data_IF_401724131466
#
_entry.id   IF_401724131466
#
_cell.length_a   1.000
_cell.length_b   1.000
_cell.length_c   1.000
_cell.angle_alpha   90.00
_cell.angle_beta   90.00
_cell.angle_gamma   90.00
#
_symmetry.space_group_name_H-M   'P 1'
#
loop_
_entity.id
_entity.type
_entity.pdbx_description
1 polymer ?
#
# COMPACT_ATOMS: atom_id res chain seq x y z
N UNK A 1 -5.86 18.94 2.70
CA UNK A 1 -5.86 17.56 2.58
C UNK A 1 -5.18 17.18 1.73
N UNK A 2 -4.33 15.89 2.05
CA UNK A 2 -3.54 15.96 1.04
C UNK A 2 -4.39 14.14 0.68
N UNK A 3 -4.49 13.74 -0.35
CA UNK A 3 -4.48 12.11 -0.52
C UNK A 3 -3.17 11.00 -0.80
N UNK A 4 -3.46 10.32 0.22
CA UNK A 4 -2.60 9.51 0.40
C UNK A 4 -2.71 7.82 0.14
N UNK A 5 -1.78 7.71 -0.38
CA UNK A 5 -1.96 5.33 -0.49
C UNK A 5 -1.16 5.11 0.04
N UNK A 6 -1.57 3.94 1.27
CA UNK A 6 -0.67 3.40 2.20
C UNK A 6 -0.54 2.21 1.31
N UNK A 7 1.04 1.62 1.31
CA UNK A 7 1.73 0.44 1.65
C UNK A 7 0.95 -0.73 2.44
N UNK A 8 0.51 -1.87 2.05
CA UNK A 8 0.33 -2.64 3.28
C UNK A 8 1.31 -2.87 4.41
N UNK A 9 2.24 -2.78 4.80
CA UNK A 9 2.76 -2.57 5.60
C UNK A 9 2.67 -1.54 6.74
N UNK A 10 2.39 -0.07 6.17
CA UNK A 10 1.99 0.98 6.73
C UNK A 10 0.62 0.98 7.54
N UNK A 11 -0.26 0.08 7.07
CA UNK A 11 -1.65 -0.54 7.43
C UNK A 11 -1.75 -1.04 8.31
N UNK A 12 -0.26 -2.53 7.59
CA UNK A 12 0.02 -3.22 9.31
C UNK A 12 0.50 -2.72 10.68
N UNK A 13 1.44 -1.84 10.39
CA UNK A 13 1.73 -1.23 11.77
C UNK A 13 0.62 0.04 11.87
N UNK A 14 0.10 0.48 11.11
CA UNK A 14 -1.14 1.13 12.29
C UNK A 14 -2.05 0.66 12.99
N UNK A 15 -2.43 -0.87 12.32
CA UNK A 15 -2.98 -1.64 12.88
C UNK A 15 -2.80 -1.90 14.28
N UNK A 16 -1.40 -2.84 14.24
CA UNK A 16 -0.65 -3.48 14.89
C UNK A 16 -0.26 -2.53 16.10
N UNK A 17 -0.61 -2.22 17.61
CA UNK A 17 -0.24 -1.02 18.03
C UNK A 17 0.97 -1.01 19.24
N UNK A 18 1.92 -1.80 18.76
CA UNK A 18 3.42 -1.88 19.43
C UNK A 18 4.48 -2.32 18.49
N UNK A 19 4.17 -1.30 17.34
CA UNK A 19 5.37 -1.28 16.35
C UNK A 19 6.30 0.09 16.50
N UNK A 20 7.20 -0.25 16.68
CA UNK A 20 8.48 0.79 16.63
C UNK A 20 7.99 1.96 15.55
N UNK A 21 7.83 1.61 14.62
CA UNK A 21 7.46 2.78 13.31
C UNK A 21 6.19 3.43 13.76
N UNK A 22 5.27 2.58 14.58
CA UNK A 22 3.59 3.47 14.51
C UNK A 22 3.99 5.12 14.42
N UNK A 23 4.24 5.24 15.60
CA UNK A 23 4.82 7.10 15.60
C UNK A 23 5.00 7.97 14.40
N UNK A 24 6.24 7.15 13.68
CA UNK A 24 6.49 7.86 12.51
C UNK A 24 5.41 7.40 11.13
N UNK A 25 4.52 6.74 11.23
CA UNK A 25 3.09 6.05 10.38
C UNK A 25 2.31 7.16 10.99
N UNK A 26 1.96 7.28 12.10
CA UNK A 26 0.98 8.46 12.43
C UNK A 26 1.22 9.75 12.36
N UNK A 27 2.37 10.23 12.43
CA UNK A 27 2.43 11.49 11.92
C UNK A 27 2.46 11.76 9.98
N UNK A 28 2.71 10.37 9.77
CA UNK A 28 2.91 10.64 7.87
C UNK A 28 1.88 11.25 7.88
N UNK A 29 0.65 10.36 8.16
CA UNK A 29 -0.77 10.05 7.86
C UNK A 29 -1.88 11.06 8.41
N UNK A 30 -1.46 11.67 9.36
CA UNK A 30 -2.60 12.52 10.56
C UNK A 30 -2.91 13.77 9.44
N UNK A 31 -4.56 13.91 9.13
CA UNK A 31 -4.59 14.70 8.86
C UNK A 31 -5.30 14.70 7.48
N UNK A 32 -4.60 13.58 6.90
CA UNK A 32 -5.01 13.33 5.32
C UNK A 32 -6.09 12.54 4.73
N UNK A 33 -6.11 12.62 3.87
CA UNK A 33 -7.37 11.27 3.42
C UNK A 33 -6.55 10.31 2.80
N UNK A 34 -7.03 8.79 3.27
CA UNK A 34 -6.51 7.27 3.15
C UNK A 34 -6.83 6.78 2.55
N UNK A 35 -6.22 7.06 1.07
CA UNK A 35 -6.66 4.74 0.19
C UNK A 35 -5.76 4.41 0.29
N UNK A 36 -6.36 2.94 0.06
CA UNK A 36 -5.15 1.50 -0.24
C UNK A 36 -6.00 0.94 -1.40
N UNK A 37 -4.73 0.37 -2.31
CA UNK A 37 -4.97 -0.39 -3.46
C UNK A 37 -6.01 -1.54 -3.02
N UNK A 38 -6.30 -2.02 -4.65
CA UNK A 38 -7.63 -3.38 -3.82
C UNK A 38 -6.17 -4.72 -3.59
N UNK A 39 -5.34 -4.31 -3.98
CA UNK A 39 -4.32 -5.12 -3.53
C UNK A 39 -3.73 -5.61 -2.03
N UNK A 40 -3.49 -4.14 -1.85
CA UNK A 40 -3.51 -3.72 0.07
C UNK A 40 -4.58 -4.70 0.53
N UNK A 41 -5.98 -4.49 -0.15
CA UNK A 41 -7.27 -5.01 0.64
C UNK A 41 -6.98 -6.50 0.82
N UNK A 42 -6.39 -6.94 -0.08
CA UNK A 42 -6.43 -8.94 -0.49
C UNK A 42 -5.72 -9.05 0.52
N UNK A 43 -4.46 -8.41 0.29
CA UNK A 43 -3.33 -8.80 1.65
C UNK A 43 -3.78 -9.02 3.39
N UNK A 44 -4.45 -7.32 3.34
CA UNK A 44 -4.91 -7.65 4.69
C UNK A 44 -5.97 -8.83 4.62
N UNK A 45 -6.84 -8.97 4.03
CA UNK A 45 -7.71 -10.33 4.16
C UNK A 45 -7.51 -11.41 4.23
N UNK A 46 -6.07 -11.42 3.67
CA UNK A 46 -5.71 -12.80 3.58
C UNK A 46 -4.97 -13.42 4.97
N UNK A 47 -4.48 -12.57 5.95
CA UNK A 47 -4.01 -12.51 7.48
C UNK A 47 -5.43 -13.55 7.91
N UNK A 48 -6.37 -12.75 8.18
CA UNK A 48 -7.26 -13.77 9.04
C UNK A 48 -7.23 -14.81 8.88
N UNK A 49 -7.55 -15.32 7.30
CA UNK A 49 -7.65 -16.67 6.63
C UNK A 49 -6.69 -17.51 7.40
N UNK A 50 -5.21 -17.29 6.75
CA UNK A 50 -4.11 -17.49 7.02
C UNK A 50 -3.35 -17.87 8.25
N UNK A 51 -3.61 -17.38 9.20
CA UNK A 51 -3.20 -17.03 10.74
C UNK A 51 -4.81 -17.81 11.54
N UNK A 52 -5.74 -18.23 11.17
CA UNK A 52 -6.99 -18.36 11.80
C UNK A 52 -7.47 -17.53 12.73
N UNK A 53 -7.43 -16.21 12.66
CA UNK A 53 -7.64 -15.42 13.95
C UNK A 53 -9.30 -15.94 14.22
N UNK A 54 -9.75 -15.77 15.19
CA UNK A 54 -10.76 -15.47 15.73
C UNK A 54 -11.88 -14.43 15.24
N UNK A 55 -13.11 -14.36 15.88
CA UNK A 55 -13.93 -13.32 15.29
C UNK A 55 -13.62 -11.95 16.03
N UNK A 56 -13.22 -11.91 16.85
CA UNK A 56 -13.02 -10.46 17.88
C UNK A 56 -12.03 -9.67 16.79
N UNK A 57 -11.12 -10.19 16.48
CA UNK A 57 -9.99 -9.48 15.63
C UNK A 57 -10.14 -9.66 14.62
N UNK A 58 -10.82 -10.48 13.60
CA UNK A 58 -11.38 -10.33 12.33
C UNK A 58 -12.62 -9.16 12.31
N UNK A 59 -13.09 -9.01 13.21
CA UNK A 59 -13.65 -7.34 13.22
C UNK A 59 -13.12 -6.04 13.76
N UNK A 60 -12.20 -6.44 14.49
CA UNK A 60 -11.05 -5.15 14.55
C UNK A 60 -10.16 -5.18 13.58
N UNK A 61 -10.04 -5.74 12.84
CA UNK A 61 -9.46 -5.90 11.09
C UNK A 61 -10.35 -5.31 9.86
N UNK A 62 -11.23 -5.64 9.99
CA UNK A 62 -12.63 -5.49 9.54
C UNK A 62 -12.63 -3.60 9.39
N UNK A 63 -13.30 -3.50 10.42
CA UNK A 63 -13.26 -1.74 11.53
C UNK A 63 -12.45 -0.77 10.77
N UNK A 64 -10.76 -1.77 10.93
CA UNK A 64 -9.82 -0.79 10.65
C UNK A 64 -9.76 -1.09 9.06
N UNK A 65 -9.98 -1.64 8.22
CA UNK A 65 -10.01 -1.53 6.61
C UNK A 65 -11.04 -0.73 6.35
N UNK A 66 -11.89 -0.26 7.34
CA UNK A 66 -13.01 0.70 6.87
C UNK A 66 -12.78 1.93 6.59
N UNK A 67 -11.62 2.29 7.59
CA UNK A 67 -11.11 4.07 7.61
C UNK A 67 -10.84 3.68 6.16
N UNK A 68 -10.36 3.37 5.11
CA UNK A 68 -9.49 3.69 3.96
C UNK A 68 -10.87 3.36 2.92
N UNK A 69 -10.55 4.10 2.09
CA UNK A 69 -11.02 3.97 0.69
C UNK A 69 -10.32 3.45 -0.40
N UNK A 70 -10.94 2.19 -0.99
CA UNK A 70 -10.06 1.61 -1.70
C UNK A 70 -10.75 1.54 -3.21
N UNK A 71 -9.01 1.72 -3.91
CA UNK A 71 -9.21 1.49 -5.18
C UNK A 71 -8.76 0.39 -6.26
N UNK A 72 -9.89 0.52 -6.81
CA UNK A 72 -10.09 -0.91 -7.96
C UNK A 72 -9.12 -0.71 -9.18
N UNK A 73 -8.81 -1.92 -9.68
CA UNK A 73 -8.06 -1.58 -10.96
C UNK A 73 -9.33 -1.62 -12.22
N UNK A 74 -8.72 -0.73 -13.19
CA UNK A 74 -9.33 -0.70 -14.46
C UNK A 74 -8.50 -1.07 -15.37
N UNK A 75 -8.58 -0.98 -16.82
CA UNK A 75 -8.08 -1.05 -18.37
C UNK A 75 -6.92 -0.30 -18.29
N UNK A 76 -6.54 0.67 -17.52
CA UNK A 76 -5.70 1.76 -17.71
C UNK A 76 -4.59 1.34 -16.10
N UNK A 77 -4.93 0.89 -15.47
CA UNK A 77 -3.85 0.32 -13.88
C UNK A 77 -3.60 -0.54 -14.76
N UNK A 78 -3.71 -1.61 -15.73
CA UNK A 78 -3.09 -2.91 -16.26
C UNK A 78 -2.63 -2.42 -16.96
N UNK A 79 -2.68 -1.23 -18.26
CA UNK A 79 -1.38 -0.34 -18.83
C UNK A 79 -0.20 0.07 -18.15
N UNK A 80 -0.46 0.14 -17.04
CA UNK A 80 0.71 1.02 -16.12
C UNK A 80 1.27 0.13 -15.44
N UNK A 81 0.87 -1.36 -14.77
CA UNK A 81 1.23 -2.11 -14.42
C UNK A 81 2.16 -2.67 -15.48
N UNK A 82 1.68 -2.66 -16.32
CA UNK A 82 2.65 -3.90 -17.51
C UNK A 82 4.06 -2.73 -17.36
N UNK A 83 3.85 -1.32 -17.60
CA UNK A 83 4.84 -0.39 -17.75
C UNK A 83 5.99 -0.21 -16.55
N UNK A 84 5.08 -0.76 -15.56
CA UNK A 84 6.18 -0.50 -14.47
C UNK A 84 7.09 -2.04 -14.32
N UNK A 85 6.08 -3.14 -14.66
CA UNK A 85 7.47 -4.10 -14.22
C UNK A 85 8.10 -4.40 -14.89
N UNK A 86 8.15 -4.00 -16.73
CA UNK A 86 8.85 -3.87 -17.95
C UNK A 86 10.09 -3.09 -17.61
N UNK A 87 9.80 -1.81 -16.93
CA UNK A 87 10.68 -0.72 -16.28
C UNK A 87 11.74 -1.48 -15.56
N UNK A 88 10.87 -2.15 -14.70
CA UNK A 88 11.74 -3.11 -13.38
C UNK A 88 13.01 -3.67 -13.65
N UNK A 89 12.36 -4.56 -14.51
CA UNK A 89 13.19 -5.77 -15.35
C UNK A 89 14.36 -5.23 -16.02
N UNK A 90 13.85 -4.14 -16.68
CA UNK A 90 14.90 -3.54 -17.54
C UNK A 90 16.27 -2.91 -17.00
N UNK A 91 15.76 -1.94 -16.01
CA UNK A 91 16.72 -1.69 -15.28
C UNK A 91 17.52 -2.40 -14.02
N UNK A 92 17.23 -3.85 -14.27
CA UNK A 92 17.56 -4.97 -13.44
C UNK A 92 17.28 -4.91 -11.75
N UNK A 93 16.21 -4.20 -11.76
CA UNK A 93 15.22 -3.90 -9.84
C UNK A 93 13.97 -4.76 -10.66
N UNK A 94 13.56 -5.99 -10.31
CA UNK A 94 12.42 -6.84 -10.60
C UNK A 94 11.76 -6.11 -9.38
N UNK A 95 10.18 -5.91 -9.36
CA UNK A 95 9.38 -5.79 -8.47
C UNK A 95 8.59 -6.35 -8.42
N UNK A 96 7.88 -7.10 -7.16
CA UNK A 96 6.94 -7.91 -6.81
C UNK A 96 5.58 -8.07 -7.42
N UNK A 97 4.93 -9.05 -8.35
CA UNK A 97 3.37 -8.51 -8.68
C UNK A 97 2.60 -7.84 -7.75
N UNK A 98 2.88 -8.22 -6.69
CA UNK A 98 1.84 -7.03 -5.86
C UNK A 98 2.23 -5.86 -5.49
N UNK A 99 3.69 -5.24 -4.70
CA UNK A 99 4.25 -4.15 -5.30
C UNK A 99 3.67 -3.15 -6.62
N UNK A 100 3.75 -4.03 -7.75
CA UNK A 100 3.66 -3.36 -9.29
C UNK A 100 2.31 -3.05 -9.33
N UNK A 101 1.51 -3.52 -8.76
CA UNK A 101 -0.13 -3.40 -8.54
C UNK A 101 -0.04 -1.87 -7.58
N UNK A 102 0.18 -2.42 -6.12
CA UNK A 102 0.14 -0.89 -5.46
C UNK A 102 0.62 0.45 -5.71
N UNK A 103 2.38 -0.25 -6.50
CA UNK A 103 3.19 1.23 -7.24
C UNK A 103 1.49 1.67 -8.77
N UNK A 104 1.25 0.92 -9.32
CA UNK A 104 0.58 1.29 -10.45
C UNK A 104 -0.68 1.98 -10.28
N UNK A 105 -1.12 1.81 -9.10
CA UNK A 105 -2.25 2.39 -8.47
C UNK A 105 -2.12 3.71 -7.81
N UNK A 106 -1.01 4.15 -7.24
CA UNK A 106 -0.44 5.45 -6.90
C UNK A 106 -0.27 6.37 -8.28
N UNK A 107 0.53 5.45 -9.10
CA UNK A 107 0.65 6.78 -10.12
C UNK A 107 -0.63 6.86 -11.18
N UNK A 108 -1.50 6.05 -11.34
CA UNK A 108 -2.42 6.14 -11.86
C UNK A 108 -3.59 7.09 -11.37
N UNK A 109 -3.46 7.61 -10.36
CA UNK A 109 -4.11 8.29 -9.53
C UNK A 109 -2.96 9.51 -8.99
N UNK A 110 -1.87 9.37 -9.76
CA UNK A 110 -1.36 10.71 -9.31
C UNK A 110 -1.02 11.03 -7.40
N UNK A 111 -0.86 10.16 -6.47
CA UNK A 111 -1.25 10.21 -5.32
C UNK A 111 0.04 9.93 -4.62
N UNK A 112 0.75 10.52 -3.42
CA UNK A 112 2.05 9.32 -2.89
C UNK A 112 1.55 8.63 -2.40
N UNK A 113 2.74 7.56 -2.63
CA UNK A 113 2.96 6.53 -1.82
C UNK A 113 3.79 6.20 -0.75
N UNK A 114 2.46 5.96 0.66
CA UNK A 114 3.94 5.80 1.58
C UNK A 114 3.63 4.70 2.00
N UNK A 115 5.44 4.38 2.16
CA UNK A 115 5.39 3.25 2.58
C UNK A 115 7.11 2.86 3.65
N UNK A 116 6.90 2.12 4.27
CA UNK A 116 8.57 1.51 4.61
C UNK A 116 9.53 0.70 3.80
N UNK A 117 8.94 0.26 2.77
CA UNK A 117 9.66 0.08 2.07
C UNK A 117 10.17 0.09 0.96
N UNK A 118 10.74 1.80 0.67
CA UNK A 118 10.79 2.53 -0.44
C UNK A 118 11.76 2.17 -1.22
N UNK A 119 13.01 1.53 -0.46
CA UNK A 119 13.83 1.09 -1.71
C UNK A 119 13.47 0.04 -3.07
N UNK A 120 12.17 -0.73 -2.56
CA UNK A 120 11.53 -1.49 -3.08
C UNK A 120 10.93 -0.85 -4.69
N UNK A 121 10.74 0.17 -4.43
CA UNK A 121 9.88 1.14 -5.47
C UNK A 121 10.74 2.13 -6.24
N UNK A 122 12.30 2.08 -6.28
CA UNK A 122 13.48 3.06 -6.38
C UNK A 122 13.24 2.98 -7.78
N UNK A 123 13.32 1.97 -8.69
CA UNK A 123 13.50 2.00 -10.14
C UNK A 123 12.02 2.72 -11.06
N UNK A 124 10.86 3.04 -9.91
CA UNK A 124 9.51 3.73 -10.58
C UNK A 124 10.08 5.24 -10.35
N UNK A 125 10.61 5.89 -11.43
CA UNK A 125 10.90 7.51 -11.15
C UNK A 125 10.13 8.66 -11.18
N UNK A 126 8.90 8.27 -11.88
CA UNK A 126 7.99 9.20 -11.75
C UNK A 126 6.73 8.64 -10.57
N UNK A 127 6.83 8.18 -9.44
CA UNK A 127 6.30 7.78 -8.46
C UNK A 127 6.56 8.88 -7.59
N UNK A 128 5.29 9.24 -7.22
CA UNK A 128 6.09 9.98 -5.22
C UNK A 128 6.12 9.18 -4.72
N UNK A 129 7.27 8.88 -3.89
CA UNK A 129 7.14 8.16 -2.60
C UNK A 129 7.45 8.64 -1.34
N UNK A 130 6.52 8.62 0.20
CA UNK A 130 6.77 9.07 0.63
C UNK A 130 7.26 7.72 1.96
N UNK A 131 8.60 8.32 2.15
CA UNK A 131 9.19 6.77 3.33
C UNK A 131 8.93 6.91 4.64
N UNK A 132 8.48 6.11 5.07
CA UNK A 132 8.68 6.48 6.16
C UNK A 132 9.95 5.57 6.95
N UNK A 133 11.11 6.12 8.22
CA UNK A 133 11.95 5.44 8.61
C UNK A 133 12.39 5.81 10.02
#
# INVERSE_FOLDING_TARGET
>A
MKVLLLDTNVVSILFKKNHSLRQACLEAVSGQQLVISFMTRAELMLWPVANNWGESRRTALSEHIALYTTLYPDERTCAIWAEVVNRCRRTGQPIQTADAWIASTAWQWGVPLVTTDFLDYAAIDDLDVVPIR
#
